data_IF_361365978709
#
_entry.id   IF_361365978709
#
_cell.length_a   1.000
_cell.length_b   1.000
_cell.length_c   1.000
_cell.angle_alpha   90.00
_cell.angle_beta   90.00
_cell.angle_gamma   90.00
#
_symmetry.space_group_name_H-M   'P 1'
#
loop_
_entity.id
_entity.type
_entity.pdbx_description
1 polymer ?
#
# COMPACT_ATOMS: atom_id res chain seq x y z
N UNK A 1 43.15 47.91 57.40
CA UNK A 1 42.14 48.21 56.22
C UNK A 1 41.17 47.88 56.88
N UNK A 2 40.27 48.09 57.12
CA UNK A 2 38.76 48.23 55.94
C UNK A 2 38.30 47.21 54.89
N UNK A 3 37.45 46.98 54.38
CA UNK A 3 35.96 46.78 54.58
C UNK A 3 35.18 45.83 53.75
N UNK A 4 34.21 44.93 53.94
CA UNK A 4 33.05 44.28 54.11
C UNK A 4 32.90 44.83 51.83
N UNK A 5 32.66 43.02 51.71
CA UNK A 5 31.37 42.63 50.82
C UNK A 5 31.11 40.82 50.55
N UNK A 6 30.31 40.51 51.10
CA UNK A 6 28.72 40.48 51.18
C UNK A 6 27.96 40.60 50.07
N UNK A 7 27.62 39.56 49.65
CA UNK A 7 26.37 38.65 48.82
C UNK A 7 26.35 37.38 48.15
N UNK A 8 26.03 36.53 49.09
CA UNK A 8 24.56 36.03 48.99
C UNK A 8 24.33 35.05 47.90
N UNK A 9 24.62 33.74 47.96
CA UNK A 9 23.77 32.63 48.77
C UNK A 9 22.48 32.37 47.79
N UNK A 10 22.14 31.84 46.40
CA UNK A 10 21.37 31.11 46.12
C UNK A 10 21.23 29.42 45.94
N UNK A 11 21.08 28.70 46.71
CA UNK A 11 20.79 27.88 46.88
C UNK A 11 19.44 27.76 46.69
N UNK A 12 18.85 27.26 45.27
CA UNK A 12 17.28 26.64 45.90
C UNK A 12 17.33 25.18 44.88
N UNK A 13 17.32 24.25 45.04
CA UNK A 13 17.06 22.87 45.10
C UNK A 13 15.70 22.70 44.29
N UNK A 14 15.68 22.19 43.09
CA UNK A 14 14.72 21.60 43.06
C UNK A 14 15.22 19.86 42.12
N UNK A 15 14.55 19.22 43.44
CA UNK A 15 14.37 17.24 43.20
C UNK A 15 13.63 17.41 41.92
N UNK A 16 13.50 16.95 41.08
CA UNK A 16 12.75 15.80 40.06
C UNK A 16 13.12 15.27 39.52
N UNK A 17 13.03 13.53 39.99
CA UNK A 17 13.09 12.77 39.35
C UNK A 17 11.23 12.51 38.68
N UNK A 18 11.57 12.46 37.04
CA UNK A 18 10.46 11.01 36.92
C UNK A 18 10.78 10.76 35.26
N UNK A 19 10.91 10.01 35.22
CA UNK A 19 11.17 9.24 33.64
C UNK A 19 10.09 9.89 33.03
N UNK A 20 10.82 9.89 31.60
CA UNK A 20 9.77 9.72 30.26
C UNK A 20 11.36 9.31 28.75
N UNK A 21 11.62 8.17 29.18
CA UNK A 21 10.74 7.09 28.60
C UNK A 21 10.18 7.68 27.50
N UNK A 22 10.39 7.97 26.53
CA UNK A 22 10.41 8.41 25.14
C UNK A 22 10.21 7.13 24.52
N UNK A 23 10.11 5.84 25.23
CA UNK A 23 10.47 4.38 24.31
C UNK A 23 9.59 4.99 23.05
N UNK A 24 10.23 5.27 21.51
CA UNK A 24 9.41 5.41 20.36
C UNK A 24 9.14 4.00 20.51
N UNK A 25 8.05 3.77 20.63
CA UNK A 25 6.92 3.01 20.31
C UNK A 25 6.24 2.71 18.64
N UNK A 26 7.80 2.10 18.55
CA UNK A 26 7.71 1.41 16.90
C UNK A 26 6.56 0.84 16.80
N UNK A 27 4.89 0.97 16.75
CA UNK A 27 3.54 0.34 16.64
C UNK A 27 4.49 -0.94 15.20
N UNK A 28 5.46 -1.08 15.26
CA UNK A 28 5.56 -2.78 14.03
C UNK A 28 5.77 -4.14 15.07
N UNK A 29 5.70 -4.17 15.92
CA UNK A 29 5.21 -5.20 16.62
C UNK A 29 3.77 -5.33 16.09
N UNK A 30 3.85 -6.46 14.36
CA UNK A 30 2.52 -6.35 14.27
C UNK A 30 1.75 -7.37 15.42
N UNK A 31 0.48 -7.01 15.96
CA UNK A 31 -0.03 -7.71 17.11
C UNK A 31 -0.34 -9.24 16.33
N UNK A 32 -0.04 -10.27 16.65
CA UNK A 32 -0.77 -11.28 15.90
C UNK A 32 -2.15 -11.42 15.84
N UNK A 33 -3.17 -10.61 16.62
CA UNK A 33 -4.61 -10.50 17.07
C UNK A 33 -4.76 -9.70 15.83
N UNK A 34 -4.49 -9.11 14.93
CA UNK A 34 -5.19 -8.22 13.45
C UNK A 34 -5.47 -8.50 12.62
N UNK A 35 -5.16 -9.79 12.35
CA UNK A 35 -5.17 -10.08 10.52
C UNK A 35 -6.25 -10.69 10.08
N UNK A 36 -6.86 -10.08 8.78
CA UNK A 36 -7.93 -9.53 8.43
C UNK A 36 -8.47 -10.89 7.51
N UNK A 37 -9.09 -11.47 7.82
CA UNK A 37 -9.23 -13.24 7.47
C UNK A 37 -10.46 -13.52 6.13
N UNK A 38 -10.77 -12.07 5.80
CA UNK A 38 -11.80 -12.02 4.89
C UNK A 38 -12.79 -10.53 4.52
N UNK A 39 -12.46 -10.37 3.29
CA UNK A 39 -13.05 -8.86 2.96
C UNK A 39 -13.88 -9.19 1.51
N UNK A 40 -14.79 -8.39 1.34
CA UNK A 40 -15.84 -8.52 0.24
C UNK A 40 -15.06 -7.96 -0.58
N UNK A 41 -15.23 -8.82 -1.99
CA UNK A 41 -14.87 -8.35 -3.19
C UNK A 41 -14.81 -7.21 -4.01
N UNK A 42 -16.04 -6.41 -3.58
CA UNK A 42 -15.96 -4.91 -3.75
C UNK A 42 -16.11 -4.15 -2.33
N UNK A 43 -15.03 -4.20 -1.90
CA UNK A 43 -15.13 -3.26 -1.07
C UNK A 43 -14.81 -1.97 -1.28
N UNK A 44 -15.13 -1.00 -0.66
CA UNK A 44 -15.66 -0.52 0.54
C UNK A 44 -17.28 -0.85 0.31
N UNK A 45 -18.21 -1.33 -0.59
CA UNK A 45 -19.35 -2.08 -0.83
C UNK A 45 -19.30 -3.40 -0.49
N UNK A 46 -20.18 -3.80 0.40
CA UNK A 46 -20.20 -5.15 1.12
C UNK A 46 -21.20 -5.57 0.28
N UNK A 47 -20.49 -7.09 -0.11
CA UNK A 47 -21.66 -7.73 -0.98
C UNK A 47 -22.67 -8.82 -0.07
N UNK A 48 -23.80 -8.32 -0.48
CA UNK A 48 -24.45 -9.53 0.20
C UNK A 48 -24.52 -10.99 -0.07
N UNK A 49 -24.46 -11.75 0.61
CA UNK A 49 -24.14 -13.36 0.11
C UNK A 49 -25.90 -13.27 -0.58
N UNK A 50 -25.61 -14.23 -1.74
CA UNK A 50 -27.40 -14.50 -2.88
C UNK A 50 -27.09 -15.85 -3.33
N UNK A 51 -27.99 -17.00 -2.81
CA UNK A 51 -28.24 -18.01 -3.17
C UNK A 51 -26.97 -18.53 -2.80
N UNK A 52 -26.48 -18.75 -1.58
CA UNK A 52 -25.16 -19.65 -0.92
C UNK A 52 -23.98 -18.71 -1.78
N UNK A 53 -23.53 -17.77 -2.73
CA UNK A 53 -22.67 -17.27 -3.39
C UNK A 53 -22.19 -16.26 -2.58
N UNK A 54 -21.06 -16.57 -1.45
CA UNK A 54 -20.12 -15.37 -1.05
C UNK A 54 -19.04 -15.06 -2.01
N UNK A 55 -19.47 -13.75 -2.34
CA UNK A 55 -18.34 -12.81 -3.24
C UNK A 55 -17.51 -12.34 -2.03
N UNK A 56 -16.56 -13.10 -1.28
CA UNK A 56 -15.48 -12.64 -0.34
C UNK A 56 -13.74 -12.68 -0.58
N UNK A 57 -13.17 -11.88 -0.36
CA UNK A 57 -11.76 -12.85 -0.53
C UNK A 57 -11.29 -13.12 0.47
N UNK A 58 -10.82 -14.14 1.13
CA UNK A 58 -10.42 -14.78 2.24
C UNK A 58 -8.58 -15.01 1.82
N UNK A 59 -7.82 -14.60 3.31
CA UNK A 59 -6.55 -14.76 3.45
C UNK A 59 -5.92 -15.99 4.45
N UNK A 60 -5.22 -16.63 4.35
CA UNK A 60 -4.31 -17.54 4.55
C UNK A 60 -2.93 -16.56 5.64
N UNK A 61 -2.51 -17.46 6.49
CA UNK A 61 -1.40 -16.56 7.01
C UNK A 61 -0.53 -17.71 7.21
N UNK A 62 0.84 -17.05 7.79
CA UNK A 62 2.08 -18.54 8.19
C UNK A 62 1.36 -17.95 9.85
N UNK A 63 2.79 -19.10 10.62
CA UNK A 63 2.63 -18.94 12.32
C UNK A 63 3.45 -17.79 12.52
N UNK A 64 4.28 -16.67 11.76
CA UNK A 64 4.54 -15.34 11.81
C UNK A 64 3.30 -13.81 11.47
N UNK A 65 2.44 -14.88 11.18
CA UNK A 65 1.44 -13.30 10.68
C UNK A 65 1.23 -12.86 9.45
N UNK A 66 2.35 -13.62 8.57
CA UNK A 66 2.20 -12.84 7.46
C UNK A 66 1.48 -14.09 5.75
N UNK A 67 0.89 -12.96 5.50
CA UNK A 67 -0.12 -13.16 4.38
C UNK A 67 0.50 -14.45 3.74
N UNK A 68 -0.28 -15.55 3.59
CA UNK A 68 0.64 -16.26 2.68
C UNK A 68 -0.43 -17.43 1.21
N UNK A 69 -1.74 -16.45 1.32
CA UNK A 69 -2.78 -16.61 0.41
C UNK A 69 -3.53 -16.05 0.22
N UNK A 70 -4.44 -15.43 -0.97
CA UNK A 70 -5.59 -14.81 -0.75
C UNK A 70 -6.53 -15.69 -2.16
N UNK A 71 -7.77 -15.88 -1.67
CA UNK A 71 -8.26 -16.71 -2.63
C UNK A 71 -9.96 -15.81 -2.66
N UNK A 72 -9.75 -16.17 -4.46
CA UNK A 72 -11.20 -15.41 -4.94
C UNK A 72 -10.11 -14.31 -6.06
N UNK A 73 -11.00 -14.11 -7.01
CA UNK A 73 -10.51 -13.33 -7.99
C UNK A 73 -11.32 -12.97 -8.97
N UNK A 74 -10.66 -11.89 -9.62
CA UNK A 74 -11.69 -11.60 -10.67
C UNK A 74 -11.10 -11.96 -11.83
N UNK A 75 -12.25 -12.46 -12.89
CA UNK A 75 -11.08 -13.12 -14.38
C UNK A 75 -12.02 -11.91 -15.06
N UNK A 76 -11.45 -11.51 -16.11
CA UNK A 76 -11.88 -10.95 -17.16
C UNK A 76 -12.35 -11.80 -17.84
N UNK A 77 -13.40 -11.01 -18.58
CA UNK A 77 -14.60 -11.41 -19.62
C UNK A 77 -14.64 -10.73 -20.84
N UNK A 78 -14.70 -11.64 -21.78
CA UNK A 78 -14.86 -10.88 -22.74
C UNK A 78 -15.90 -9.59 -23.43
N UNK A 79 -15.91 -8.70 -23.55
CA UNK A 79 -16.55 -7.52 -23.77
C UNK A 79 -18.16 -7.67 -24.46
N UNK A 80 -17.61 -9.10 -25.38
CA UNK A 80 -19.55 -9.47 -25.83
C UNK A 80 -19.90 -9.98 -25.18
N UNK A 81 -19.25 -9.96 -23.45
CA UNK A 81 -20.70 -10.40 -22.31
C UNK A 81 -21.40 -9.33 -21.65
N UNK A 82 -21.22 -8.10 -21.80
CA UNK A 82 -21.66 -7.00 -20.96
C UNK A 82 -21.15 -7.00 -19.87
N UNK A 83 -20.46 -7.45 -19.20
CA UNK A 83 -19.43 -7.63 -17.65
C UNK A 83 -17.81 -7.24 -18.39
N UNK A 84 -17.44 -7.07 -17.08
CA UNK A 84 -15.89 -6.82 -17.88
C UNK A 84 -15.34 -7.80 -16.62
N UNK A 85 -15.71 -8.51 -15.71
CA UNK A 85 -15.59 -9.57 -15.18
C UNK A 85 -16.42 -10.43 -14.24
N UNK A 86 -15.71 -11.46 -13.77
CA UNK A 86 -16.46 -12.63 -12.66
C UNK A 86 -15.80 -12.64 -11.91
N UNK A 87 -16.02 -13.05 -10.80
CA UNK A 87 -15.75 -13.36 -9.28
C UNK A 87 -15.49 -15.00 -9.31
N UNK A 88 -14.52 -15.19 -8.82
CA UNK A 88 -14.43 -17.02 -8.80
C UNK A 88 -13.86 -17.18 -7.71
N UNK A 89 -14.02 -18.28 -6.97
CA UNK A 89 -13.51 -18.78 -5.54
C UNK A 89 -12.27 -19.68 -6.08
N UNK A 90 -12.43 -19.83 -7.30
CA UNK A 90 -11.41 -20.95 -7.86
C UNK A 90 -9.73 -20.16 -8.09
N UNK A 91 -9.81 -19.01 -8.58
CA UNK A 91 -8.89 -17.85 -8.54
C UNK A 91 -8.40 -17.58 -7.06
N UNK A 92 -7.06 -18.34 -6.96
CA UNK A 92 -6.54 -17.47 -5.72
C UNK A 92 -5.13 -16.94 -6.52
N UNK A 93 -4.34 -16.61 -5.34
CA UNK A 93 -2.88 -15.78 -5.63
C UNK A 93 -2.06 -16.48 -3.83
N UNK A 94 -1.09 -16.96 -4.37
CA UNK A 94 -0.09 -17.71 -3.08
C UNK A 94 1.55 -16.44 -3.39
N UNK A 95 1.56 -16.90 -1.63
CA UNK A 95 2.80 -15.86 -1.70
C UNK A 95 3.97 -17.17 -0.59
N UNK A 96 5.35 -17.35 -1.51
CA UNK A 96 6.20 -18.10 -0.70
C UNK A 96 7.34 -17.40 -0.26
N UNK A 97 7.57 -17.68 1.22
CA UNK A 97 8.59 -15.90 1.70
C UNK A 97 9.91 -17.15 1.75
N UNK A 98 10.91 -16.77 1.62
CA UNK A 98 12.70 -17.65 1.73
C UNK A 98 13.32 -16.24 2.26
N UNK A 99 13.82 -16.46 3.35
CA UNK A 99 14.41 -15.27 4.02
C UNK A 99 14.02 -13.92 3.85
N UNK A 100 14.12 -13.03 3.46
CA UNK A 100 14.27 -11.78 3.52
C UNK A 100 13.14 -11.46 2.02
N UNK A 101 13.01 -12.40 1.16
CA UNK A 101 12.37 -12.70 -0.31
C UNK A 101 10.97 -13.25 0.01
N UNK A 102 10.31 -12.47 -0.78
CA UNK A 102 8.80 -13.25 -1.15
C UNK A 102 8.43 -13.08 -2.36
N UNK A 103 7.53 -14.52 -3.38
CA UNK A 103 7.20 -14.87 -4.27
C UNK A 103 5.89 -14.92 -4.55
N UNK A 104 4.95 -13.92 -5.62
CA UNK A 104 3.51 -14.22 -5.48
C UNK A 104 3.23 -14.30 -6.58
N UNK A 105 2.47 -15.30 -6.80
CA UNK A 105 1.77 -16.15 -8.32
C UNK A 105 0.60 -16.29 -8.03
N UNK A 106 -0.58 -15.89 -9.51
CA UNK A 106 -1.39 -16.48 -8.97
C UNK A 106 -2.01 -17.90 -10.14
N UNK A 107 -2.93 -18.34 -9.55
CA UNK A 107 -3.41 -19.45 -10.08
C UNK A 107 -5.24 -19.71 -10.33
N UNK A 108 -5.50 -20.73 -10.97
CA UNK A 108 -6.72 -21.03 -11.28
C UNK A 108 -6.53 -22.21 -10.45
N UNK A 109 -7.72 -22.79 -9.57
CA UNK A 109 -7.84 -24.45 -9.40
C UNK A 109 -9.08 -24.98 -10.27
N UNK A 110 -9.51 -24.36 -11.08
CA UNK A 110 -10.44 -24.41 -12.30
C UNK A 110 -9.99 -24.62 -13.74
N UNK A 111 -10.03 -25.75 -14.00
CA UNK A 111 -9.35 -26.34 -15.46
C UNK A 111 -9.87 -25.62 -16.60
N UNK A 112 -11.15 -25.04 -16.49
CA UNK A 112 -12.09 -24.67 -17.52
C UNK A 112 -11.69 -23.12 -17.70
N UNK A 113 -10.70 -22.69 -17.12
CA UNK A 113 -10.08 -21.49 -17.94
C UNK A 113 -8.80 -21.05 -16.93
N UNK A 114 -7.98 -20.33 -17.83
CA UNK A 114 -6.72 -20.35 -17.36
C UNK A 114 -6.80 -18.33 -16.54
N UNK A 115 -5.74 -18.50 -15.65
CA UNK A 115 -5.30 -17.02 -15.09
C UNK A 115 -4.12 -16.49 -15.74
N UNK A 116 -3.91 -15.23 -15.79
CA UNK A 116 -2.82 -14.86 -16.37
C UNK A 116 -1.53 -15.12 -15.39
N UNK A 117 -0.99 -15.28 -15.38
CA UNK A 117 0.47 -15.42 -14.45
C UNK A 117 1.08 -14.58 -14.26
N UNK A 118 0.95 -13.72 -13.16
CA UNK A 118 1.24 -12.62 -12.38
C UNK A 118 2.33 -12.89 -11.57
N UNK A 119 3.77 -12.88 -12.08
CA UNK A 119 4.58 -13.13 -10.72
C UNK A 119 5.03 -11.61 -10.30
N UNK A 120 5.47 -11.51 -9.18
CA UNK A 120 6.00 -10.54 -7.85
C UNK A 120 6.60 -10.74 -7.36
N UNK A 121 8.56 -10.14 -7.49
CA UNK A 121 9.60 -10.62 -6.57
C UNK A 121 9.79 -9.76 -5.34
N UNK A 122 9.58 -9.82 -4.26
CA UNK A 122 9.29 -8.40 -3.43
C UNK A 122 11.21 -9.05 -2.63
N UNK A 123 11.54 -7.78 -2.06
CA UNK A 123 12.68 -8.26 -1.21
C UNK A 123 11.90 -6.89 0.08
N UNK A 124 12.37 -7.59 1.51
CA UNK A 124 11.68 -7.10 2.54
C UNK A 124 13.53 -6.24 3.19
N UNK A 125 13.48 -5.78 4.38
CA UNK A 125 14.04 -5.10 4.78
C UNK A 125 13.83 -5.73 6.57
N UNK A 126 15.10 -5.39 7.09
CA UNK A 126 14.60 -6.11 8.69
C UNK A 126 13.40 -5.78 9.51
N UNK A 127 12.36 -4.66 9.25
CA UNK A 127 11.68 -4.63 10.09
C UNK A 127 10.13 -5.06 9.26
N UNK A 128 10.57 -5.62 7.89
CA UNK A 128 9.24 -6.12 7.30
C UNK A 128 8.96 -5.81 5.95
N UNK A 129 9.15 -4.42 5.75
CA UNK A 129 8.64 -3.32 4.66
C UNK A 129 9.36 -3.48 3.17
N UNK A 130 8.64 -3.48 2.37
CA UNK A 130 9.14 -3.85 1.61
C UNK A 130 10.15 -2.80 0.90
N UNK A 131 11.30 -3.27 0.43
CA UNK A 131 12.24 -2.55 -0.08
C UNK A 131 12.54 -1.97 -1.50
N UNK A 132 12.12 -3.39 -2.10
CA UNK A 132 12.38 -3.82 -3.66
C UNK A 132 10.86 -4.89 -3.92
N UNK A 133 10.26 -4.65 -5.36
CA UNK A 133 9.62 -5.38 -5.97
C UNK A 133 9.98 -5.44 -7.67
N UNK A 134 10.09 -6.52 -8.21
CA UNK A 134 10.66 -6.82 -9.37
C UNK A 134 8.79 -7.56 -9.62
N UNK A 135 8.50 -7.24 -11.19
CA UNK A 135 7.01 -7.70 -11.80
C UNK A 135 8.13 -8.04 -13.33
N UNK A 136 7.97 -9.54 -13.47
CA UNK A 136 8.79 -9.58 -14.90
C UNK A 136 7.28 -9.41 -15.64
N UNK A 137 7.81 -8.94 -17.26
CA UNK A 137 6.31 -8.97 -17.98
C UNK A 137 6.51 -10.45 -18.56
N UNK A 138 5.32 -11.00 -18.79
CA UNK A 138 5.32 -12.50 -19.80
C UNK A 138 6.33 -12.55 -20.97
N UNK A 139 5.09 -11.30 -21.73
CA UNK A 139 5.54 -11.08 -23.32
C UNK A 139 6.15 -10.55 -23.52
N UNK A 140 7.28 -9.58 -22.58
CA UNK A 140 8.48 -8.39 -23.24
C UNK A 140 9.23 -8.14 -22.20
N UNK A 141 10.29 -8.82 -22.03
CA UNK A 141 10.85 -8.56 -20.97
C UNK A 141 11.71 -7.03 -20.69
N UNK A 142 11.54 -6.32 -21.85
CA UNK A 142 11.83 -4.79 -22.10
C UNK A 142 11.17 -4.01 -21.24
N UNK A 143 9.86 -4.48 -20.98
CA UNK A 143 8.68 -3.95 -19.68
C UNK A 143 8.63 -4.62 -18.17
N UNK A 144 9.40 -5.57 -17.47
CA UNK A 144 9.66 -5.67 -16.79
C UNK A 144 10.48 -4.33 -15.26
N UNK A 145 9.50 -4.29 -14.87
CA UNK A 145 9.11 -3.43 -13.78
C UNK A 145 9.85 -3.13 -12.45
N UNK A 146 10.92 -2.61 -12.11
CA UNK A 146 11.57 -2.68 -11.18
C UNK A 146 11.57 -1.23 -10.21
N UNK A 147 10.71 -2.30 -8.83
CA UNK A 147 10.33 -0.70 -8.39
C UNK A 147 11.65 -0.73 -6.74
N UNK A 148 11.67 0.79 -6.48
CA UNK A 148 12.27 0.74 -5.20
C UNK A 148 11.65 1.65 -4.60
N UNK A 149 11.61 0.83 -3.21
CA UNK A 149 10.47 1.66 -1.76
C UNK A 149 11.49 2.51 -1.00
N UNK A 150 11.27 3.69 -0.87
CA UNK A 150 12.08 4.59 0.27
C UNK A 150 11.23 4.94 1.68
N UNK A 151 11.53 5.30 2.75
CA UNK A 151 11.05 5.29 3.98
C UNK A 151 11.52 6.51 4.80
N UNK A 152 10.87 7.11 5.59
CA UNK A 152 11.47 8.40 6.33
C UNK A 152 11.76 7.49 7.46
N UNK A 153 12.82 8.41 8.36
CA UNK A 153 13.03 7.82 9.43
C UNK A 153 11.73 7.20 10.81
N UNK A 154 10.38 7.95 10.71
CA UNK A 154 9.12 7.21 11.08
C UNK A 154 8.95 6.24 10.84
N UNK A 155 9.79 5.38 9.68
CA UNK A 155 9.10 4.09 8.84
C UNK A 155 7.98 4.36 7.91
N UNK A 156 7.31 5.28 7.63
CA UNK A 156 6.66 5.90 6.46
C UNK A 156 6.95 5.82 5.24
N UNK A 157 6.28 5.85 4.26
CA UNK A 157 6.92 5.05 2.92
C UNK A 157 6.47 6.76 2.18
N UNK A 158 7.33 7.29 1.60
CA UNK A 158 7.78 8.31 0.78
C UNK A 158 8.00 8.33 -0.05
N UNK A 159 8.44 7.86 -0.95
CA UNK A 159 8.31 7.54 -2.26
C UNK A 159 8.61 5.90 -3.00
N UNK A 160 7.88 5.20 -4.21
CA UNK A 160 8.54 4.47 -4.71
C UNK A 160 8.92 4.87 -6.44
N UNK A 161 10.22 4.48 -6.37
CA UNK A 161 10.53 4.60 -8.12
C UNK A 161 10.58 3.23 -8.71
N UNK A 162 9.81 3.61 -10.09
CA UNK A 162 9.88 2.47 -10.96
C UNK A 162 10.62 2.68 -12.06
N UNK A 163 11.40 1.58 -12.21
CA UNK A 163 12.33 1.67 -13.75
C UNK A 163 12.06 0.86 -14.30
N UNK A 164 12.35 1.01 -15.81
CA UNK A 164 12.61 -0.18 -16.63
C UNK A 164 13.68 -0.91 -17.15
N UNK A 165 15.20 -1.55 -16.39
CA UNK A 165 15.87 -1.79 -16.43
C UNK A 165 16.46 -2.24 -18.00
N UNK A 166 15.87 -2.65 -18.98
CA UNK A 166 15.83 -3.80 -19.66
C UNK A 166 15.76 -2.77 -21.13
N UNK A 167 15.05 -1.69 -20.90
CA UNK A 167 14.64 -0.80 -21.67
C UNK A 167 15.72 -0.56 -22.68
N UNK A 168 16.46 -0.33 -23.99
CA UNK A 168 17.52 0.06 -24.90
C UNK A 168 17.15 0.98 -24.69
N UNK A 169 18.37 1.80 -24.71
CA UNK A 169 18.54 3.53 -24.22
C UNK A 169 19.49 3.69 -25.48
N UNK A 170 19.24 4.81 -26.79
CA UNK A 170 20.27 5.41 -27.30
C UNK A 170 20.52 6.70 -27.56
N UNK A 171 21.90 7.38 -26.50
CA UNK A 171 22.02 8.36 -26.09
C UNK A 171 22.20 9.58 -26.96
N UNK A 172 22.38 9.13 -28.35
CA UNK A 172 22.59 9.94 -29.65
C UNK A 172 21.09 10.20 -30.69
N UNK A 173 19.95 9.67 -30.40
CA UNK A 173 18.49 9.71 -30.59
C UNK A 173 18.20 10.87 -29.44
N UNK A 174 17.55 12.26 -30.04
CA UNK A 174 17.36 13.18 -28.91
C UNK A 174 15.85 12.90 -28.69
N UNK A 175 15.12 12.04 -29.78
CA UNK A 175 13.55 11.67 -28.93
C UNK A 175 13.84 10.22 -27.89
N UNK A 176 15.14 9.77 -27.95
CA UNK A 176 14.78 8.61 -26.99
C UNK A 176 15.34 8.98 -25.41
N UNK A 177 14.68 8.47 -23.78
CA UNK A 177 15.06 8.49 -22.90
C UNK A 177 14.85 7.22 -21.93
N UNK A 178 15.45 7.47 -21.14
CA UNK A 178 15.60 6.72 -20.01
C UNK A 178 13.79 6.92 -19.30
N UNK A 179 12.95 6.07 -19.29
CA UNK A 179 11.43 6.49 -19.02
C UNK A 179 11.78 5.77 -16.82
N UNK A 180 11.24 6.28 -16.36
CA UNK A 180 10.92 6.32 -14.71
C UNK A 180 9.81 7.09 -14.65
N UNK A 181 9.13 6.52 -13.30
CA UNK A 181 7.61 6.88 -12.53
C UNK A 181 8.74 7.15 -11.55
N UNK A 182 8.05 8.44 -10.74
CA UNK A 182 8.25 8.44 -9.11
C UNK A 182 6.79 8.58 -8.55
N UNK A 183 6.69 7.66 -7.56
CA UNK A 183 5.71 8.00 -6.81
C UNK A 183 5.74 8.55 -5.37
N UNK A 184 5.13 9.90 -5.20
CA UNK A 184 5.27 10.22 -3.90
C UNK A 184 4.22 10.17 -2.81
N UNK A 185 4.27 10.04 -1.40
CA UNK A 185 3.38 9.90 -0.68
C UNK A 185 3.56 11.19 0.44
N UNK A 186 1.73 10.83 0.78
CA UNK A 186 1.92 12.79 2.23
C UNK A 186 1.09 11.79 2.64
N UNK A 187 0.99 12.50 4.04
CA UNK A 187 0.17 11.96 5.28
C UNK A 187 0.26 13.25 6.18
N UNK A 188 -1.49 12.94 6.58
CA UNK A 188 -1.71 14.04 7.39
C UNK A 188 -1.08 13.60 8.98
N UNK A 189 -1.19 14.68 9.70
CA UNK A 189 -0.98 14.52 10.93
C UNK A 189 -1.10 13.93 11.78
N UNK A 190 -2.23 13.32 11.74
CA UNK A 190 -3.06 11.45 12.26
C UNK A 190 -2.29 10.46 11.82
N UNK A 191 -1.30 10.63 10.33
CA UNK A 191 -0.73 9.19 10.35
C UNK A 191 -1.43 8.55 9.28
N UNK A 192 -2.19 9.29 8.46
CA UNK A 192 -3.17 8.94 7.43
C UNK A 192 -2.70 9.48 6.19
N UNK A 193 -2.58 8.69 5.11
CA UNK A 193 -2.18 9.11 4.17
C UNK A 193 -3.24 9.82 2.97
N UNK A 194 -3.29 11.17 2.93
CA UNK A 194 -3.62 11.83 2.58
C UNK A 194 -3.58 11.95 1.25
N UNK A 195 -2.47 11.48 0.55
CA UNK A 195 -1.91 12.04 -0.91
C UNK A 195 -0.76 11.25 -1.42
N UNK A 196 -1.19 10.45 -2.91
CA UNK A 196 -0.20 9.87 -3.46
C UNK A 196 -0.16 10.46 -4.85
N UNK A 197 1.18 10.84 -5.38
CA UNK A 197 1.44 11.65 -6.85
C UNK A 197 2.67 10.62 -7.70
N UNK A 198 1.95 10.26 -8.76
CA UNK A 198 2.84 9.73 -9.39
C UNK A 198 3.40 10.80 -10.67
N UNK A 199 4.60 10.64 -10.67
CA UNK A 199 4.88 11.56 -11.98
C UNK A 199 6.00 10.85 -12.91
N UNK A 200 5.84 10.76 -14.64
CA UNK A 200 6.67 10.55 -15.30
C UNK A 200 7.60 10.73 -15.30
N UNK A 201 9.26 10.49 -15.62
CA UNK A 201 10.30 11.25 -15.71
C UNK A 201 11.26 10.67 -16.93
N UNK A 202 11.85 12.13 -17.47
CA UNK A 202 12.73 11.51 -18.76
C UNK A 202 13.92 11.95 -18.47
N UNK A 203 14.96 10.84 -18.00
CA UNK A 203 16.39 10.96 -17.37
C UNK A 203 16.48 11.95 -16.73
N UNK A 204 15.41 11.56 -15.65
CA UNK A 204 15.26 11.45 -14.58
C UNK A 204 14.53 13.25 -14.43
N UNK A 205 14.13 14.00 -15.12
CA UNK A 205 13.46 15.03 -15.08
C UNK A 205 12.17 14.41 -15.52
N UNK A 206 11.56 15.27 -14.49
CA UNK A 206 10.03 15.22 -14.11
C UNK A 206 8.88 15.80 -15.66
N UNK A 207 8.55 15.17 -16.34
CA UNK A 207 7.41 15.23 -17.25
C UNK A 207 6.55 15.65 -17.42
N UNK A 208 5.54 14.82 -16.63
CA UNK A 208 4.18 15.40 -16.17
C UNK A 208 3.63 14.19 -15.34
N UNK A 209 2.62 15.04 -14.00
CA UNK A 209 1.62 13.86 -13.29
C UNK A 209 1.19 13.27 -14.32
N UNK A 210 1.14 11.53 -13.73
CA UNK A 210 0.31 10.20 -14.74
C UNK A 210 -1.10 10.31 -13.50
N UNK A 211 -0.98 10.21 -12.50
CA UNK A 211 -1.78 9.83 -11.41
C UNK A 211 -1.80 10.47 -9.56
N UNK A 212 -2.81 11.21 -9.57
CA UNK A 212 -3.47 11.50 -8.05
C UNK A 212 -4.40 11.08 -7.79
N UNK A 213 -3.89 10.27 -6.06
CA UNK A 213 -5.38 9.83 -5.33
C UNK A 213 -4.89 10.36 -4.17
N UNK A 214 -6.23 10.43 -3.37
CA UNK A 214 -6.35 11.64 -2.51
C UNK A 214 -7.19 10.66 -1.70
N UNK A 215 -7.12 10.14 -0.29
CA UNK A 215 -7.81 9.77 0.93
C UNK A 215 -7.87 10.97 1.91
N UNK A 216 -9.29 10.85 2.07
CA UNK A 216 -9.94 12.25 3.16
C UNK A 216 -11.14 11.09 4.25
N UNK A 217 -11.77 11.91 4.99
CA UNK A 217 -12.82 12.12 5.76
C UNK A 217 -12.23 10.33 6.95
N UNK A 218 -11.25 10.62 7.16
CA UNK A 218 -10.86 9.31 8.01
C UNK A 218 -12.02 8.96 9.62
N UNK A 219 -12.01 8.00 10.15
CA UNK A 219 -12.51 7.70 11.04
C UNK A 219 -11.67 7.34 12.00
N UNK A 220 -11.66 6.77 13.05
CA UNK A 220 -10.82 6.85 14.24
C UNK A 220 -10.48 4.97 14.85
N UNK A 221 -11.26 4.50 13.96
CA UNK A 221 -11.11 2.97 13.92
C UNK A 221 -9.87 2.49 13.32
N UNK A 222 -8.77 1.37 13.94
CA UNK A 222 -7.94 0.92 13.38
C UNK A 222 -7.90 0.27 12.41
N UNK A 223 -7.29 0.33 11.43
CA UNK A 223 -6.93 0.22 9.70
C UNK A 223 -6.48 -1.40 9.97
N UNK A 224 -7.48 -2.19 9.38
CA UNK A 224 -7.75 -3.90 9.30
C UNK A 224 -6.43 -3.79 7.64
N UNK A 225 -6.44 -3.14 7.09
CA UNK A 225 -5.99 -3.80 5.72
C UNK A 225 -4.00 -3.80 5.76
N UNK A 226 -3.62 -3.47 7.44
CA UNK A 226 -2.15 -3.14 7.05
C UNK A 226 -1.11 -4.30 7.20
N UNK A 227 -1.61 -5.74 7.60
CA UNK A 227 -1.56 -7.36 6.66
C UNK A 227 -1.39 -7.36 5.42
N UNK A 228 -2.25 -6.27 4.52
CA UNK A 228 -2.51 -6.75 3.24
C UNK A 228 -1.67 -5.94 1.78
N UNK A 229 -1.03 -5.06 2.58
CA UNK A 229 -0.59 -3.87 1.46
C UNK A 229 0.62 -4.96 0.47
N UNK A 230 0.68 -5.81 0.94
CA UNK A 230 1.81 -6.91 -0.25
C UNK A 230 0.43 -6.99 -1.78
N UNK A 231 -0.55 -6.89 -1.70
CA UNK A 231 -2.01 -6.94 -2.67
C UNK A 231 -2.33 -5.67 -3.22
N UNK A 232 -1.78 -5.23 -4.58
CA UNK A 232 -2.32 -4.00 -4.53
C UNK A 232 -3.98 -3.40 -4.33
N UNK A 233 -4.50 -4.39 -4.67
CA UNK A 233 -6.12 -4.20 -4.06
C UNK A 233 -6.16 -3.40 -2.82
N UNK A 234 -5.27 -2.98 -2.05
CA UNK A 234 -4.84 -3.00 -0.25
C UNK A 234 -3.73 -2.24 -0.30
N UNK A 235 -2.58 -1.78 -1.33
CA UNK A 235 -1.73 -1.32 -1.16
C UNK A 235 -2.26 0.15 -0.56
N UNK A 236 -2.65 0.90 -0.73
CA UNK A 236 -3.20 2.55 -0.55
C UNK A 236 -4.01 2.72 0.77
N UNK A 237 -5.02 1.61 1.28
CA UNK A 237 -5.40 1.43 2.28
C UNK A 237 -4.53 1.13 3.50
N UNK A 238 -3.58 -0.13 3.43
CA UNK A 238 -2.46 -0.45 4.14
C UNK A 238 -1.37 0.83 4.78
N UNK A 239 -1.86 1.79 4.07
CA UNK A 239 -0.50 2.69 4.54
C UNK A 239 -1.14 3.53 5.04
N UNK A 240 -2.67 3.91 5.43
CA UNK A 240 -3.00 4.59 6.76
C UNK A 240 -3.37 4.20 7.53
N UNK A 241 -3.22 5.07 8.97
CA UNK A 241 -3.46 4.74 10.42
C UNK A 241 -4.66 4.26 10.77
N UNK A 242 -5.89 4.60 10.12
CA UNK A 242 -7.71 4.70 9.87
C UNK A 242 -7.94 4.54 8.83
N UNK A 243 -9.04 4.32 8.68
CA UNK A 243 -9.45 4.12 7.44
C UNK A 243 -10.37 5.17 6.76
N UNK A 244 -9.91 5.40 5.36
CA UNK A 244 -10.93 6.53 4.96
C UNK A 244 -12.18 6.13 4.38
N UNK A 245 -12.80 7.69 3.98
CA UNK A 245 -14.37 6.98 3.77
C UNK A 245 -14.50 7.89 2.41
N UNK A 246 -13.58 8.52 1.49
CA UNK A 246 -13.18 8.92 0.39
C UNK A 246 -11.96 8.63 -0.24
N UNK A 247 -12.37 8.21 -1.39
CA UNK A 247 -11.35 8.44 -2.81
C UNK A 247 -11.51 8.96 -3.80
N UNK A 248 -10.75 10.15 -4.23
CA UNK A 248 -10.56 10.99 -5.65
C UNK A 248 -9.55 10.08 -6.18
N UNK A 249 -9.06 10.14 -7.04
CA UNK A 249 -8.14 9.40 -8.29
C UNK A 249 -8.38 10.09 -9.37
N UNK A 250 -7.31 11.30 -9.90
CA UNK A 250 -7.48 12.08 -11.03
C UNK A 250 -6.31 11.20 -12.14
N UNK A 251 -6.13 11.10 -13.23
CA UNK A 251 -5.79 10.31 -14.09
C UNK A 251 -5.31 11.39 -15.08
N UNK A 252 -4.24 11.75 -15.47
CA UNK A 252 -4.10 13.06 -16.53
C UNK A 252 -3.73 12.47 -17.77
N UNK A 253 -3.83 12.99 -18.64
CA UNK A 253 -3.18 12.74 -19.94
C UNK A 253 -1.75 13.57 -20.12
N UNK A 254 -1.09 12.85 -20.85
CA UNK A 254 0.12 13.45 -21.14
C UNK A 254 0.62 14.59 -21.92
N UNK A 255 1.26 15.36 -21.08
CA UNK A 255 1.98 16.77 -21.35
C UNK A 255 0.33 17.69 -21.20
N UNK A 256 -0.50 17.53 -20.20
CA UNK A 256 -1.66 18.25 -19.91
C UNK A 256 -2.15 18.28 -18.68
N UNK A 257 -3.25 19.05 -18.43
CA UNK A 257 -3.92 19.31 -16.91
C UNK A 257 -5.18 18.99 -17.11
N UNK A 258 -5.39 18.32 -18.43
CA UNK A 258 -7.00 17.43 -18.45
C UNK A 258 -6.60 16.32 -17.85
N UNK A 259 -7.73 15.91 -16.85
CA UNK A 259 -7.89 14.67 -16.27
C UNK A 259 -9.03 13.65 -16.07
N UNK A 260 -8.96 12.23 -16.03
CA UNK A 260 -10.14 11.98 -15.80
C UNK A 260 -10.77 12.00 -14.22
N UNK A 261 -11.33 12.30 -13.68
CA UNK A 261 -11.65 12.13 -12.53
C UNK A 261 -12.85 10.70 -11.88
N UNK A 262 -12.25 9.65 -10.92
CA UNK A 262 -12.98 9.28 -10.36
C UNK A 262 -12.93 9.55 -8.75
N UNK A 263 -14.04 9.63 -8.31
CA UNK A 263 -14.21 9.81 -6.96
C UNK A 263 -15.34 9.02 -6.44
N UNK A 264 -15.01 7.91 -5.21
CA UNK A 264 -15.88 7.35 -4.42
C UNK A 264 -15.83 7.71 -2.83
N UNK A 265 -17.24 7.98 -2.81
CA UNK A 265 -17.58 8.50 -1.16
C UNK A 265 -18.23 6.90 -0.21
N UNK A 266 -18.26 6.79 0.85
CA UNK A 266 -18.79 5.78 1.62
C UNK A 266 -18.84 5.99 3.13
N UNK A 267 -19.50 5.19 3.68
CA UNK A 267 -19.66 5.29 5.07
C UNK A 267 -18.84 3.52 5.47
N UNK A 268 -18.46 4.02 6.21
CA UNK A 268 -17.48 2.45 7.18
C UNK A 268 -18.91 2.28 7.56
N UNK A 269 -19.25 0.59 7.80
CA UNK A 269 -19.60 -0.08 8.95
C UNK A 269 -19.13 -0.64 9.60
N UNK A 270 -19.76 -0.94 10.81
CA UNK A 270 -18.79 -1.60 12.04
C UNK A 270 -19.38 -2.59 12.90
N UNK A 271 -18.83 -3.37 12.95
CA UNK A 271 -19.15 -4.77 13.95
C UNK A 271 -19.56 -4.30 15.40
N UNK A 272 -20.01 -5.21 15.97
CA UNK A 272 -20.48 -4.71 18.14
C UNK A 272 -19.16 -3.88 18.57
N UNK A 273 -18.12 -4.96 18.28
CA UNK A 273 -16.80 -5.17 18.80
C UNK A 273 -16.12 -3.53 18.90
N UNK A 274 -16.82 -2.65 17.79
CA UNK A 274 -16.00 -1.41 17.11
C UNK A 274 -15.26 -1.56 16.34
N UNK A 275 -14.73 -2.81 15.51
CA UNK A 275 -13.89 -2.68 14.29
C UNK A 275 -14.71 -2.77 12.47
N UNK A 276 -14.29 -2.41 12.41
CA UNK A 276 -13.94 -2.34 10.57
C UNK A 276 -15.25 -3.29 10.37
N UNK A 277 -16.09 -3.52 9.49
CA UNK A 277 -16.90 -4.60 9.20
C UNK A 277 -16.20 -4.40 7.54
N UNK A 278 -15.93 -5.40 7.12
CA UNK A 278 -15.34 -6.19 5.74
C UNK A 278 -15.95 -7.00 4.54
N UNK A 279 -17.37 -7.54 5.39
CA UNK A 279 -17.71 -8.53 4.60
C UNK A 279 -19.53 -8.55 5.48
N UNK A 280 -20.05 -9.20 4.78
CA UNK A 280 -21.81 -8.59 5.10
C UNK A 280 -22.08 -10.07 6.77
#
# INVERSE_FOLDING_TARGET
MKLKLLFFATLLAFTSCSNNDDEVTTDITQPVNGNTGKVSWNFPNLSQPSAGNELNYTFDYDAQGRVTKKIGGKLELSGSTGFSYFYSKSVYTTISYTGNMAIMKNYSGDTSFSVMLEERKFEFDNQGRVIKLIIPQVNNVYMDKHLTYTYDTSGKLTEILTQYPNIPYDPTDPADYILTYVEKFTYNNSGNLEKAIKTEKHNNIDAYVTNEIIFDNFDSTQNPFKSLGIFEDYFYFSLSKNNPRRKISKEFKPYSSEFFLNQSNWTNQYNSDGSLKLFY
#
